data_IF_409081368947
#
_entry.id   IF_409081368947
#
_cell.length_a   1.000
_cell.length_b   1.000
_cell.length_c   1.000
_cell.angle_alpha   90.00
_cell.angle_beta   90.00
_cell.angle_gamma   90.00
#
_symmetry.space_group_name_H-M   'P 1'
#
loop_
_entity.id
_entity.type
_entity.pdbx_description
1 polymer ?
#
# COMPACT_ATOMS: atom_id res chain seq x y z
N UNK A 1 4.38 -15.36 -17.35
CA UNK A 1 3.46 -14.74 -16.82
C UNK A 1 2.67 -13.40 -16.94
N UNK A 2 1.68 -13.50 -17.73
CA UNK A 2 1.39 -12.52 -18.37
C UNK A 2 0.68 -10.85 -17.15
N UNK A 3 1.15 -9.89 -16.77
CA UNK A 3 1.07 -9.04 -16.04
C UNK A 3 -0.40 -8.66 -16.01
N UNK A 4 -1.09 -9.05 -15.33
CA UNK A 4 -2.70 -8.60 -15.73
C UNK A 4 -3.08 -7.34 -15.38
N UNK A 5 -3.40 -6.53 -16.50
CA UNK A 5 -3.63 -5.67 -16.88
C UNK A 5 -5.08 -5.29 -15.65
N UNK A 6 -4.75 -3.99 -14.61
CA UNK A 6 -5.61 -3.73 -13.59
C UNK A 6 -6.64 -2.96 -14.40
N UNK A 7 -7.01 -2.95 -15.73
CA UNK A 7 -8.39 -2.49 -16.54
C UNK A 7 -9.07 -3.16 -15.69
N UNK A 8 -10.38 -2.50 -14.67
CA UNK A 8 -11.94 -3.16 -15.42
C UNK A 8 -12.06 -3.59 -13.47
N UNK A 9 -10.94 -3.73 -12.61
CA UNK A 9 -11.46 -4.20 -11.35
C UNK A 9 -11.80 -2.92 -9.79
N UNK A 10 -13.10 -2.54 -9.83
CA UNK A 10 -13.31 -1.77 -9.13
C UNK A 10 -12.86 -1.34 -8.01
N UNK A 11 -12.30 -2.85 -7.13
CA UNK A 11 -12.08 -3.26 -5.92
C UNK A 11 -10.60 -3.22 -6.09
N UNK A 12 -9.97 -3.11 -6.91
CA UNK A 12 -8.48 -2.85 -7.09
C UNK A 12 -8.15 -1.34 -7.19
N UNK A 13 -9.18 -0.76 -7.94
CA UNK A 13 -9.24 0.95 -7.92
C UNK A 13 -9.22 1.25 -6.82
N UNK A 14 -10.18 1.21 -6.23
CA UNK A 14 -10.65 1.32 -4.83
C UNK A 14 -9.35 1.19 -3.71
N UNK A 15 -8.87 0.44 -4.09
CA UNK A 15 -8.16 -0.04 -2.73
C UNK A 15 -6.47 0.85 -3.26
N UNK A 16 -6.29 0.84 -4.19
CA UNK A 16 -4.57 1.86 -4.81
C UNK A 16 -5.63 3.50 -4.61
N UNK A 17 -6.57 4.12 -4.58
CA UNK A 17 -7.09 5.23 -4.08
C UNK A 17 -6.81 5.68 -2.44
N UNK A 18 -7.39 4.44 -1.88
CA UNK A 18 -6.75 4.11 -0.63
C UNK A 18 -5.54 4.29 -0.19
N UNK A 19 -4.49 3.32 -0.68
CA UNK A 19 -3.50 3.18 -0.73
C UNK A 19 -2.51 4.63 -0.72
N UNK A 20 -2.87 5.20 -1.75
CA UNK A 20 -2.55 6.82 -2.76
C UNK A 20 -2.82 7.68 -0.88
N UNK A 21 -3.61 7.47 -0.95
CA UNK A 21 -4.46 8.39 0.41
C UNK A 21 -3.23 8.40 1.67
N UNK A 22 -3.43 6.90 2.19
CA UNK A 22 -2.65 6.83 3.21
C UNK A 22 -1.21 7.91 2.70
N UNK A 23 -0.57 7.42 1.79
CA UNK A 23 0.48 7.69 1.67
C UNK A 23 0.79 9.29 1.38
N UNK A 24 -0.55 9.96 0.72
CA UNK A 24 -0.30 11.13 1.05
C UNK A 24 -0.33 11.86 3.03
N UNK A 25 -1.26 11.15 3.99
CA UNK A 25 -1.36 11.37 5.07
C UNK A 25 -0.19 11.17 5.10
N UNK A 26 0.24 10.01 5.46
CA UNK A 26 2.33 9.49 5.58
C UNK A 26 2.95 11.23 5.44
N UNK A 27 2.96 11.56 4.27
CA UNK A 27 3.34 12.37 3.81
C UNK A 27 3.74 13.94 4.51
N UNK A 28 1.87 14.20 4.66
CA UNK A 28 1.86 15.28 5.56
C UNK A 28 2.09 15.41 7.17
N UNK A 29 1.73 14.28 7.63
CA UNK A 29 2.57 13.85 9.30
C UNK A 29 4.10 14.00 9.60
N UNK A 30 5.10 13.68 8.10
CA UNK A 30 5.95 13.78 8.42
C UNK A 30 6.19 15.56 7.70
N UNK A 31 5.41 16.10 7.57
CA UNK A 31 5.79 17.62 7.26
C UNK A 31 6.42 17.62 5.92
N UNK A 32 6.36 16.91 4.77
CA UNK A 32 7.20 17.36 3.53
C UNK A 32 6.10 17.42 2.51
N UNK A 33 6.59 18.32 1.60
CA UNK A 33 6.32 18.51 0.47
C UNK A 33 6.39 17.08 -0.90
N UNK A 34 5.57 17.16 -1.94
CA UNK A 34 6.14 15.93 -2.84
C UNK A 34 7.43 16.17 -3.31
N UNK A 35 7.98 17.47 -3.79
CA UNK A 35 9.32 17.68 -3.83
C UNK A 35 10.55 17.49 -2.69
N UNK A 36 10.29 17.51 -1.89
CA UNK A 36 10.90 17.06 -0.59
C UNK A 36 10.68 15.34 -0.65
N UNK A 37 9.79 14.78 -0.71
CA UNK A 37 9.37 12.91 -0.78
C UNK A 37 10.40 12.56 -1.78
N UNK A 38 10.46 13.86 -3.01
CA UNK A 38 11.29 12.66 -4.08
C UNK A 38 12.78 12.80 -3.82
N UNK A 39 13.34 14.27 -3.50
CA UNK A 39 14.59 14.07 -3.21
C UNK A 39 14.96 13.16 -1.82
N UNK A 40 14.24 13.37 -1.06
CA UNK A 40 14.29 11.94 0.21
C UNK A 40 14.70 10.93 -0.46
N UNK A 41 13.36 10.57 -1.24
CA UNK A 41 13.06 9.16 -1.66
C UNK A 41 13.85 8.55 -3.09
N UNK A 42 14.22 9.41 -3.42
CA UNK A 42 14.38 9.28 -5.14
C UNK A 42 13.44 8.92 -5.95
N UNK A 43 12.50 9.27 -5.75
CA UNK A 43 11.46 8.76 -6.70
C UNK A 43 10.73 9.92 -7.17
N UNK A 44 10.59 10.20 -8.22
CA UNK A 44 9.91 11.23 -9.34
C UNK A 44 8.70 11.92 -8.52
N UNK A 45 8.20 13.52 -8.57
CA UNK A 45 7.40 14.07 -7.88
C UNK A 45 5.85 13.89 -8.59
N UNK A 46 6.24 13.77 -10.10
CA UNK A 46 5.11 13.24 -11.13
C UNK A 46 4.32 11.87 -10.80
N UNK A 47 5.23 10.95 -10.44
CA UNK A 47 5.26 9.13 -9.66
C UNK A 47 4.81 9.69 -8.31
N UNK A 48 5.21 10.29 -7.44
CA UNK A 48 4.17 10.41 -6.24
C UNK A 48 3.15 11.04 -6.43
N UNK A 49 2.47 12.21 -7.07
CA UNK A 49 1.62 12.96 -7.07
C UNK A 49 0.37 11.97 -7.89
N UNK A 50 0.74 11.34 -8.62
CA UNK A 50 0.28 9.73 -9.23
C UNK A 50 0.01 8.42 -8.29
N UNK A 51 0.65 8.42 -7.72
CA UNK A 51 0.41 7.25 -6.54
C UNK A 51 -0.99 7.78 -5.19
N UNK A 52 -0.46 9.37 -4.89
CA UNK A 52 -1.39 9.83 -3.94
C UNK A 52 -2.82 9.99 -4.69
N UNK A 53 -2.83 9.91 -5.94
CA UNK A 53 -4.13 10.09 -6.39
C UNK A 53 -4.90 8.38 -6.67
N UNK A 54 -4.29 7.63 -6.73
CA UNK A 54 -4.63 5.82 -6.91
C UNK A 54 -4.01 5.83 -8.57
N UNK A 55 -3.42 6.66 -9.31
CA UNK A 55 -3.19 6.58 -10.47
C UNK A 55 -2.35 6.57 -11.09
N UNK A 56 -1.20 5.09 -10.10
CA UNK A 56 -0.39 4.39 -10.76
C UNK A 56 -0.36 3.28 -10.68
N UNK A 57 -0.95 2.15 -10.89
CA UNK A 57 -0.95 1.09 -11.09
C UNK A 57 0.53 0.26 -11.39
N UNK A 58 1.48 0.63 -12.09
CA UNK A 58 2.56 0.05 -12.41
C UNK A 58 3.79 0.74 -11.99
N UNK A 59 3.55 1.58 -10.39
CA UNK A 59 4.94 1.87 -9.86
C UNK A 59 5.50 0.85 -9.59
N UNK A 60 6.47 0.90 -9.31
CA UNK A 60 7.58 0.18 -9.10
C UNK A 60 7.40 -0.65 -7.63
N UNK A 61 7.64 -1.99 -7.26
CA UNK A 61 7.63 -2.03 -5.79
C UNK A 61 8.49 -1.32 -5.05
N UNK A 62 10.17 -1.39 -5.60
CA UNK A 62 11.40 -0.89 -5.16
C UNK A 62 10.76 0.83 -4.88
N UNK A 63 10.02 1.86 -6.06
CA UNK A 63 9.70 2.90 -5.61
C UNK A 63 9.15 2.97 -4.33
N UNK A 64 8.09 2.21 -4.29
CA UNK A 64 6.76 2.05 -2.82
C UNK A 64 8.42 1.90 -1.65
N UNK A 65 8.80 1.10 -1.72
CA UNK A 65 9.44 0.57 -0.57
C UNK A 65 10.57 1.77 -0.25
N UNK A 66 11.00 2.22 -0.89
CA UNK A 66 11.54 3.97 -0.51
C UNK A 66 10.65 4.87 -0.57
N UNK A 67 9.74 4.92 -0.62
CA UNK A 67 8.72 5.83 0.21
C UNK A 67 8.44 5.36 1.33
N UNK A 68 8.41 4.28 1.49
CA UNK A 68 7.84 3.30 2.96
C UNK A 68 9.24 3.80 4.06
N UNK A 69 10.45 3.56 3.51
CA UNK A 69 11.62 4.05 4.09
C UNK A 69 11.46 5.28 4.67
N UNK A 70 11.53 6.29 4.14
CA UNK A 70 11.49 7.32 4.00
C UNK A 70 10.64 8.45 4.82
N UNK A 71 9.20 7.86 4.33
CA UNK A 71 8.12 8.26 5.56
C UNK A 71 8.16 7.20 6.86
N UNK A 72 8.75 6.18 7.39
CA UNK A 72 8.69 5.66 8.18
C UNK A 72 7.78 5.28 9.11
N UNK A 73 6.98 4.93 10.25
CA UNK A 73 6.40 5.05 11.20
C UNK A 73 5.08 6.21 10.96
N UNK A 74 5.26 6.94 9.57
CA UNK A 74 4.11 7.76 9.14
C UNK A 74 3.27 7.14 7.79
N UNK A 75 4.20 6.06 7.45
CA UNK A 75 3.33 5.36 6.42
C UNK A 75 3.30 4.00 6.51
N UNK A 76 2.21 3.22 7.49
CA UNK A 76 1.99 1.41 8.25
C UNK A 76 1.98 0.79 6.82
N UNK A 77 3.58 0.26 6.15
CA UNK A 77 3.72 -0.45 4.88
C UNK A 77 4.20 -1.82 5.77
N UNK A 78 4.43 -1.63 7.18
CA UNK A 78 4.85 -3.12 7.67
C UNK A 78 5.00 -2.63 9.03
N UNK A 79 4.55 -3.20 10.07
CA UNK A 79 4.60 -3.84 11.69
C UNK A 79 4.69 -1.78 12.40
N UNK A 80 3.52 -1.75 12.85
CA UNK A 80 3.26 -0.81 14.00
C UNK A 80 3.85 -1.47 15.66
N UNK A 81 5.20 -1.47 15.74
CA UNK A 81 6.01 -2.54 16.70
C UNK A 81 5.46 -2.04 18.21
N UNK A 82 3.89 -1.08 18.43
CA UNK A 82 3.69 -0.75 19.90
C UNK A 82 2.27 -1.14 20.09
N UNK A 83 1.60 -1.81 20.86
CA UNK A 83 0.25 -2.32 21.25
C UNK A 83 -0.96 -0.68 21.78
N UNK A 84 -1.19 -0.08 20.53
CA UNK A 84 -1.94 1.34 21.28
C UNK A 84 -2.54 2.17 19.60
N UNK A 85 -3.53 2.53 20.61
CA UNK A 85 -4.30 3.95 20.05
C UNK A 85 -3.59 4.67 19.03
N UNK A 86 -2.58 4.15 17.99
CA UNK A 86 -2.23 5.30 16.84
C UNK A 86 -3.15 5.96 16.07
N UNK A 87 -2.69 6.99 15.24
CA UNK A 87 -3.47 7.77 14.59
C UNK A 87 -3.55 7.27 12.91
N UNK A 88 -3.42 5.73 13.10
CA UNK A 88 -3.78 5.12 12.05
C UNK A 88 -4.93 3.81 12.44
N UNK A 89 -5.10 4.11 13.56
CA UNK A 89 -6.29 3.27 14.12
C UNK A 89 -7.35 3.85 12.94
N UNK A 90 -7.73 2.76 12.57
CA UNK A 90 -8.51 2.68 10.96
C UNK A 90 -9.56 2.93 11.86
N UNK A 91 -10.02 4.21 10.98
CA UNK A 91 -11.75 4.51 11.18
C UNK A 91 -12.18 3.27 10.22
N UNK A 92 -13.29 2.82 11.28
CA UNK A 92 -14.08 1.86 11.23
C UNK A 92 -13.89 1.81 9.51
N UNK A 93 -13.66 0.96 9.24
CA UNK A 93 -13.58 0.65 7.19
C UNK A 93 -15.13 0.07 7.85
N UNK A 94 -16.29 0.14 6.95
CA UNK A 94 -17.64 -0.49 7.06
C UNK A 94 -17.93 -1.63 6.30
N UNK A 95 -17.91 -2.58 7.61
CA UNK A 95 -17.52 -4.26 7.18
C UNK A 95 -17.02 -4.65 5.67
N UNK A 96 -15.73 -4.67 6.46
CA UNK A 96 -14.68 -5.13 5.60
C UNK A 96 -14.64 -6.64 5.05
N UNK A 97 -15.87 -7.25 3.95
CA UNK A 97 -16.05 -8.69 3.63
C UNK A 97 -14.64 -9.10 3.09
N UNK A 98 -13.82 -10.08 3.52
CA UNK A 98 -12.78 -10.78 2.99
C UNK A 98 -13.16 -10.78 1.32
N UNK A 99 -12.17 -10.24 0.24
CA UNK A 99 -11.90 -11.24 -0.90
C UNK A 99 -12.05 -12.53 -0.90
N UNK A 100 -12.74 -13.34 -1.64
CA UNK A 100 -12.59 -14.72 -1.90
C UNK A 100 -11.68 -15.65 -2.65
N UNK A 101 -10.32 -14.68 -2.34
CA UNK A 101 -9.51 -15.63 -3.20
C UNK A 101 -8.74 -16.91 -1.95
N UNK A 102 -9.08 -16.79 -0.76
CA UNK A 102 -9.13 -17.78 -0.02
C UNK A 102 -9.40 -19.23 -0.23
N UNK A 103 -9.87 -19.18 -1.06
CA UNK A 103 -10.67 -20.65 -1.59
C UNK A 103 -9.70 -21.28 -2.93
N UNK A 104 -8.09 -20.71 -3.52
CA UNK A 104 -7.18 -21.44 -3.79
C UNK A 104 -6.39 -22.45 -3.21
N UNK A 105 -6.42 -23.70 -3.06
CA UNK A 105 -5.59 -24.32 -2.68
C UNK A 105 -5.57 -24.23 -1.19
N UNK A 106 -5.79 -25.64 -0.52
CA UNK A 106 -5.71 -26.49 0.59
C UNK A 106 -4.77 -27.75 0.09
N UNK A 107 -3.42 -27.84 0.14
CA UNK A 107 -3.07 -29.14 -0.35
C UNK A 107 -3.97 -29.95 0.05
N UNK A 108 -4.47 -31.34 -0.95
CA UNK A 108 -4.23 -32.29 -0.66
C UNK A 108 -3.99 -33.05 0.53
N UNK A 109 -4.55 -33.44 1.58
CA UNK A 109 -4.38 -34.02 3.06
C UNK A 109 -3.26 -35.32 2.56
N UNK A 110 -2.42 -35.28 3.28
CA UNK A 110 -1.48 -36.77 3.90
C UNK A 110 -0.66 -37.05 2.87
N UNK A 111 0.54 -36.64 2.91
CA UNK A 111 2.18 -36.78 2.19
C UNK A 111 3.30 -36.07 3.77
N UNK A 112 3.36 -36.85 4.12
CA UNK A 112 4.67 -36.44 5.36
C UNK A 112 5.69 -36.27 4.90
N UNK A 113 6.34 -35.75 4.85
CA UNK A 113 8.04 -35.76 5.14
C UNK A 113 8.48 -36.94 6.04
N UNK A 114 9.20 -37.60 5.30
CA UNK A 114 9.97 -38.52 5.91
C UNK A 114 11.70 -38.16 5.15
#
# INVERSE_FOLDING_TARGET
>A
MPYQRTRGDPGLVDALAMFGALVRAGRHRAGYSQEKLEVLGDVDQTAISRLERGKAPGMGVLQVVKLGIVLGPNLPLGFCPHDHQCSWQRRSVPSWRPLPWRQLRQPPDGEGWD
#
